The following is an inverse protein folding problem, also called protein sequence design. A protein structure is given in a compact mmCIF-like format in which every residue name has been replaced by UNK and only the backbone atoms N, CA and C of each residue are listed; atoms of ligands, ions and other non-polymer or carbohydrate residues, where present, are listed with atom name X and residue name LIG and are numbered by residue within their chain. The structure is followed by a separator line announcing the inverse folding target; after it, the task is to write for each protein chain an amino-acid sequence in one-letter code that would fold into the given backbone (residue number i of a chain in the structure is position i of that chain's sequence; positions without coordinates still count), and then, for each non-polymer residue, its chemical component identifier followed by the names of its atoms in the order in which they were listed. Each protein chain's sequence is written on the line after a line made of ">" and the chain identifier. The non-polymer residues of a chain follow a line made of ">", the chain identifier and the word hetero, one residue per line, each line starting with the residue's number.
data_IF_347956155369
#
_entry.id   IF_347956155369
#
_cell.length_a   1.000
_cell.length_b   1.000
_cell.length_c   1.000
_cell.angle_alpha   90.00
_cell.angle_beta   90.00
_cell.angle_gamma   90.00
#
_symmetry.space_group_name_H-M   'P 1'
#
loop_
_entity.id
_entity.type
_entity.pdbx_description
1 polymer ?
#
# COMPACT_ATOMS: atom_id res chain seq x y z
N UNK A 1 18.36 10.14 -3.74
CA UNK A 1 17.56 8.63 -3.19
C UNK A 1 16.20 9.14 -3.66
N UNK A 2 15.81 8.85 -4.48
CA UNK A 2 13.85 8.78 -4.73
C UNK A 2 13.02 8.01 -3.83
N UNK A 3 11.82 8.32 -3.55
CA UNK A 3 10.87 7.74 -2.54
C UNK A 3 10.47 6.37 -2.94
N UNK A 4 10.92 5.89 -4.00
CA UNK A 4 10.78 4.89 -4.42
C UNK A 4 12.51 4.04 -3.59
N UNK A 5 13.45 3.94 -4.22
CA UNK A 5 14.68 3.71 -3.96
C UNK A 5 14.12 3.49 -1.92
N UNK A 6 13.91 4.63 -1.36
CA UNK A 6 13.41 4.19 0.44
C UNK A 6 12.57 3.39 0.29
N UNK A 7 11.27 3.29 -0.26
CA UNK A 7 10.35 2.58 0.12
C UNK A 7 10.67 1.27 -0.12
N UNK A 8 11.76 0.98 -0.91
CA UNK A 8 12.55 -0.74 -1.25
C UNK A 8 13.09 -0.94 0.17
N UNK A 9 14.26 0.57 0.42
CA UNK A 9 14.82 -0.46 1.25
C UNK A 9 14.32 -0.55 2.77
N UNK A 10 13.21 0.31 2.92
CA UNK A 10 12.29 0.23 4.22
C UNK A 10 11.51 -0.88 4.07
N UNK A 11 11.24 -1.45 2.72
CA UNK A 11 10.70 -3.11 3.22
C UNK A 11 11.85 -4.12 3.16
N UNK A 12 13.10 -3.53 2.56
CA UNK A 12 13.92 -5.16 2.97
C UNK A 12 14.37 -4.96 4.40
N UNK A 13 14.54 -3.95 5.52
CA UNK A 13 14.48 -3.41 6.28
C UNK A 13 13.61 -4.40 7.29
N UNK A 14 12.71 -4.19 6.80
CA UNK A 14 11.49 -5.19 7.69
C UNK A 14 11.48 -6.84 7.41
N UNK A 15 12.20 -7.23 6.27
CA UNK A 15 12.12 -8.65 6.35
C UNK A 15 10.60 -8.78 5.32
N UNK A 16 9.98 -7.95 4.77
CA UNK A 16 9.27 -8.14 4.05
C UNK A 16 9.55 -9.12 2.18
N UNK A 17 9.17 -10.17 2.23
CA UNK A 17 9.39 -10.85 1.45
C UNK A 17 8.56 -11.01 0.42
N UNK A 18 7.37 -11.18 0.33
CA UNK A 18 6.03 -11.40 -0.31
C UNK A 18 5.62 -9.75 -0.69
N UNK A 19 4.95 -9.38 -2.54
CA UNK A 19 4.53 -8.49 -2.87
C UNK A 19 3.40 -8.53 -3.67
N UNK A 20 1.90 -8.28 -2.92
CA UNK A 20 0.86 -8.28 -4.07
C UNK A 20 0.71 -7.29 -4.51
N UNK A 21 0.73 -7.25 -5.51
CA UNK A 21 0.62 -5.71 -6.17
C UNK A 21 -0.77 -5.65 -7.54
N UNK A 22 -1.22 -4.36 -7.76
CA UNK A 22 -2.35 -4.63 -8.97
C UNK A 22 -1.68 -2.43 -9.69
N UNK A 23 -0.95 -2.80 -10.91
CA UNK A 23 -0.69 -1.57 -11.35
C UNK A 23 -1.62 -0.78 -11.61
N UNK A 24 -1.08 0.39 -11.29
CA UNK A 24 -1.40 2.04 -11.83
C UNK A 24 -0.29 2.83 -12.38
N UNK A 25 -0.83 3.70 -12.77
CA UNK A 25 0.26 4.82 -13.21
C UNK A 25 1.18 5.25 -12.28
N UNK A 26 0.59 5.72 -11.21
CA UNK A 26 1.61 6.07 -10.02
C UNK A 26 2.09 5.29 -9.08
N UNK A 27 1.62 4.12 -9.08
CA UNK A 27 2.42 3.01 -8.00
C UNK A 27 3.55 2.12 -8.84
N UNK A 28 3.35 2.02 -9.98
CA UNK A 28 4.10 1.28 -11.27
C UNK A 28 5.38 0.96 -11.28
N UNK A 29 6.19 2.29 -10.79
CA UNK A 29 7.67 2.71 -10.80
C UNK A 29 8.23 1.65 -9.71
N UNK A 30 7.42 1.97 -8.23
CA UNK A 30 7.42 0.98 -7.06
C UNK A 30 7.79 -0.57 -7.35
N UNK A 31 6.27 -0.61 -8.33
CA UNK A 31 5.92 -2.24 -8.59
C UNK A 31 7.14 -2.59 -9.87
N UNK A 32 7.73 -1.62 -10.30
CA UNK A 32 9.10 -2.41 -11.33
C UNK A 32 10.25 -2.81 -10.43
N UNK A 33 10.17 -1.59 -9.71
CA UNK A 33 11.68 -1.59 -8.62
C UNK A 33 11.79 -3.04 -7.28
N UNK A 34 10.42 -3.31 -7.03
CA UNK A 34 10.20 -4.79 -6.58
C UNK A 34 10.26 -5.99 -7.46
N UNK A 35 10.59 -5.64 -8.67
CA UNK A 35 10.19 -7.22 -9.45
C UNK A 35 11.52 -6.93 -9.67
N UNK A 36 12.65 -6.34 -10.37
CA UNK A 36 13.68 -5.86 -10.16
C UNK A 36 14.76 -6.76 -9.48
N UNK A 37 14.16 -6.43 -7.94
CA UNK A 37 14.65 -7.03 -6.99
C UNK A 37 14.35 -8.51 -6.55
N UNK A 38 15.53 -9.17 -6.14
CA UNK A 38 15.76 -10.91 -5.94
C UNK A 38 15.13 -11.12 -4.17
N UNK A 39 15.15 -9.84 -2.96
CA UNK A 39 14.92 -9.69 -2.34
C UNK A 39 13.09 -9.97 -1.97
N UNK A 40 12.63 -9.90 -3.05
CA UNK A 40 10.81 -10.01 -3.10
C UNK A 40 10.54 -11.15 -4.24
N UNK A 41 9.30 -11.55 -3.29
CA UNK A 41 8.25 -12.93 -4.25
C UNK A 41 7.58 -11.70 -5.07
N UNK A 42 6.96 -11.08 -6.20
CA UNK A 42 6.17 -10.65 -6.53
C UNK A 42 4.82 -11.09 -7.01
N UNK A 43 3.77 -11.08 -6.57
CA UNK A 43 1.91 -11.18 -7.57
C UNK A 43 1.45 -10.02 -7.72
N UNK A 44 0.80 -10.70 -9.13
CA UNK A 44 0.28 -9.81 -9.91
C UNK A 44 -1.03 -10.34 -9.51
N UNK A 45 -2.42 -10.02 -8.75
CA UNK A 45 -3.36 -10.12 -8.16
C UNK A 45 -4.59 -9.29 -9.37
N UNK A 46 -5.66 -9.81 -9.79
CA UNK A 46 -6.89 -9.18 -10.93
C UNK A 46 -7.78 -8.39 -10.08
N UNK A 47 -7.46 -8.44 -8.80
CA UNK A 47 -8.70 -7.67 -7.70
C UNK A 47 -7.76 -7.36 -6.50
N UNK A 48 -8.00 -6.05 -6.18
CA UNK A 48 -7.28 -5.62 -4.57
C UNK A 48 -7.69 -6.73 -3.59
N UNK A 49 -8.82 -7.27 -3.37
CA UNK A 49 -9.67 -8.15 -2.66
C UNK A 49 -8.63 -9.27 -2.65
N UNK A 50 -8.31 -9.68 -3.57
CA UNK A 50 -7.54 -11.15 -3.75
C UNK A 50 -6.07 -11.02 -2.99
N UNK A 51 -5.45 -9.74 -3.36
CA UNK A 51 -4.11 -9.68 -2.76
C UNK A 51 -4.54 -9.71 -0.56
N UNK A 52 -5.62 -9.80 -0.32
CA UNK A 52 -5.63 -9.92 1.05
C UNK A 52 -5.45 -10.98 1.29
N UNK A 53 -5.98 -12.14 0.18
CA UNK A 53 -5.94 -13.17 0.68
C UNK A 53 -4.77 -13.80 0.28
N UNK A 54 -4.03 -13.12 -0.56
CA UNK A 54 -2.68 -13.76 -0.96
C UNK A 54 -1.46 -13.48 0.54
N UNK A 55 -1.78 -12.07 0.80
CA UNK A 55 -0.93 -11.67 1.65
C UNK A 55 -1.21 -12.39 3.50
N UNK A 56 -2.34 -12.93 3.58
CA UNK A 56 -3.01 -13.26 4.47
C UNK A 56 -2.08 -15.07 4.44
N UNK A 57 -2.18 -15.32 3.09
CA UNK A 57 -1.59 -16.80 3.09
C UNK A 57 0.05 -17.19 3.70
N UNK A 58 0.72 -15.72 3.26
CA UNK A 58 1.75 -15.55 3.27
C UNK A 58 2.16 -15.71 4.55
N UNK A 59 1.52 -14.58 5.58
CA UNK A 59 1.76 -14.74 6.82
C UNK A 59 1.46 -15.80 7.55
N UNK A 60 0.57 -16.75 6.91
CA UNK A 60 0.11 -18.38 7.82
C UNK A 60 1.62 -18.93 7.38
N UNK A 61 1.61 -18.60 6.28
CA UNK A 61 3.54 -19.64 5.71
C UNK A 61 4.44 -18.86 6.36
N UNK A 62 4.57 -18.11 7.26
CA UNK A 62 5.86 -17.29 8.10
C UNK A 62 6.60 -16.23 7.17
N UNK A 63 5.53 -15.76 6.30
CA UNK A 63 6.33 -14.63 5.41
C UNK A 63 5.50 -13.41 5.86
N UNK A 64 6.45 -11.91 5.41
CA UNK A 64 5.74 -10.62 5.98
C UNK A 64 5.44 -10.21 4.26
N UNK A 65 4.36 -9.47 4.19
CA UNK A 65 3.65 -9.40 2.97
C UNK A 65 3.64 -7.93 2.64
N UNK A 66 3.89 -6.89 1.63
CA UNK A 66 2.90 -5.73 1.36
C UNK A 66 2.04 -5.94 0.24
N UNK A 67 1.22 -4.67 0.42
CA UNK A 67 0.43 -4.43 -0.66
C UNK A 67 0.70 -3.22 -1.66
N UNK A 68 0.91 -3.07 -2.51
CA UNK A 68 1.15 -1.65 -3.82
C UNK A 68 -0.28 -1.70 -4.65
N UNK A 69 -0.87 -0.91 -4.63
CA UNK A 69 -2.02 -0.35 -5.27
C UNK A 69 -2.09 1.39 -5.24
N UNK A 70 -2.93 1.47 -5.92
CA UNK A 70 -3.40 2.85 -6.10
C UNK A 70 -4.93 2.97 -4.69
N UNK A 71 -5.30 4.15 -4.37
CA UNK A 71 -6.57 4.21 -3.20
C UNK A 71 -7.94 4.18 -4.01
N UNK A 72 -8.47 3.85 -4.59
CA UNK A 72 -9.73 3.08 -5.63
C UNK A 72 -9.30 2.09 -5.36
N UNK A 73 -8.22 1.99 -6.05
CA UNK A 73 -8.10 -0.07 -5.78
C UNK A 73 -8.24 -0.54 -4.15
N UNK A 74 -7.57 -0.16 -3.12
CA UNK A 74 -7.60 -0.15 -1.67
C UNK A 74 -9.30 -0.28 -1.45
N UNK A 75 -10.31 0.49 -1.91
CA UNK A 75 -11.84 0.25 -1.97
C UNK A 75 -12.03 -0.99 -1.92
N UNK A 76 -11.76 -1.76 -2.86
CA UNK A 76 -11.83 -2.72 -3.00
C UNK A 76 -11.48 -3.84 -2.53
N UNK A 77 -11.10 -3.54 -1.00
CA UNK A 77 -10.13 -4.63 -0.18
C UNK A 77 -11.43 -4.39 0.83
N UNK A 78 -11.73 -3.39 1.47
CA UNK A 78 -12.83 -3.18 2.47
C UNK A 78 -13.63 -4.29 3.34
N UNK A 79 -14.04 -5.09 2.11
CA UNK A 79 -14.34 -6.34 2.93
C UNK A 79 -13.96 -7.27 3.20
N UNK A 80 -13.25 -7.56 2.79
CA UNK A 80 -11.65 -8.64 2.85
C UNK A 80 -10.91 -8.25 4.68
N UNK A 81 -10.93 -6.83 4.45
CA UNK A 81 -9.74 -6.35 5.58
C UNK A 81 -11.00 -6.37 6.47
N UNK A 82 -12.12 -6.13 6.77
CA UNK A 82 -12.80 -5.94 7.53
C UNK A 82 -14.00 -7.75 8.29
N UNK A 83 -13.52 -8.41 7.02
CA UNK A 83 -13.99 -10.03 7.18
C UNK A 83 -13.06 -11.46 7.59
N UNK A 84 -12.16 -10.98 6.78
CA UNK A 84 -10.24 -11.70 6.71
C UNK A 84 -9.54 -10.94 7.79
N UNK A 85 -9.04 -10.07 7.46
CA UNK A 85 -7.17 -9.12 8.25
C UNK A 85 -7.44 -9.05 9.38
N UNK A 86 -8.54 -8.51 9.56
CA UNK A 86 -8.81 -7.57 10.87
C UNK A 86 -9.10 -8.71 11.95
N UNK A 87 -10.22 -9.44 11.77
CA UNK A 87 -10.47 -10.55 12.62
C UNK A 87 -9.90 -11.57 12.64
N UNK A 88 -9.28 -12.38 12.31
CA UNK A 88 -8.31 -13.32 12.02
C UNK A 88 -6.84 -12.81 12.57
N UNK A 89 -6.57 -11.23 12.08
CA UNK A 89 -5.01 -11.22 12.99
C UNK A 89 -4.05 -11.26 11.88
N UNK A 90 -4.54 -10.65 10.69
CA UNK A 90 -3.55 -11.29 9.40
C UNK A 90 -3.03 -10.17 8.96
N UNK A 91 -1.82 -9.83 9.56
CA UNK A 91 -1.11 -7.93 9.17
C UNK A 91 -0.64 -8.21 7.59
N UNK A 92 -0.62 -7.23 7.29
CA UNK A 92 0.36 -6.81 6.02
C UNK A 92 0.33 -5.02 6.01
N UNK A 93 1.61 -4.65 5.44
CA UNK A 93 1.52 -3.25 4.61
C UNK A 93 0.86 -2.96 3.74
N UNK A 94 0.43 -2.06 3.39
CA UNK A 94 -0.10 -0.92 2.51
C UNK A 94 0.62 -0.13 2.12
N UNK A 95 1.36 -0.10 0.65
CA UNK A 95 2.22 0.93 0.41
C UNK A 95 0.85 1.76 -0.68
N UNK A 96 0.05 2.31 -1.00
CA UNK A 96 -0.72 2.98 -1.90
C UNK A 96 -0.75 4.14 -2.24
N UNK A 97 -0.50 4.58 -3.02
CA UNK A 97 -0.86 5.90 -4.06
C UNK A 97 -1.86 6.73 -4.11
N UNK A 98 -1.79 7.97 -3.19
CA UNK A 98 -3.47 8.10 -2.85
C UNK A 98 -3.69 9.00 -4.41
N UNK A 99 -4.95 9.01 -4.75
CA UNK A 99 -5.59 9.91 -5.66
C UNK A 99 -7.13 10.83 -5.26
N UNK A 100 -7.36 11.48 -6.11
CA UNK A 100 -8.76 12.04 -5.58
C UNK A 100 -8.53 13.37 -4.78
N UNK A 101 -7.36 13.71 -4.26
CA UNK A 101 -6.80 14.91 -4.06
C UNK A 101 -6.00 15.94 -4.52
N UNK A 102 -5.26 16.42 -4.17
CA UNK A 102 -4.48 17.60 -5.18
C UNK A 102 -4.25 17.58 -6.46
N UNK A 103 -4.27 17.95 -7.76
CA UNK A 103 -3.77 17.97 -8.74
C UNK A 103 -4.87 16.52 -9.41
N UNK A 104 -6.39 16.10 -8.64
CA UNK A 104 -6.72 14.87 -9.65
C UNK A 104 -7.94 16.33 -10.33
N UNK A 105 -7.69 15.28 -12.12
CA UNK A 105 -8.58 15.50 -12.80
C UNK A 105 -9.99 14.91 -12.92
N UNK A 106 -9.55 13.80 -12.38
CA UNK A 106 -10.68 12.20 -12.49
C UNK A 106 -12.00 12.19 -11.65
N UNK A 107 -13.17 12.82 -11.83
CA UNK A 107 -14.17 12.78 -10.56
C UNK A 107 -14.35 11.50 -10.01
N UNK A 108 -13.95 10.48 -10.79
CA UNK A 108 -14.30 8.80 -10.23
C UNK A 108 -13.15 8.63 -9.39
N UNK A 109 -12.30 9.12 -8.83
CA UNK A 109 -11.00 8.82 -7.94
C UNK A 109 -11.46 9.85 -6.45
N UNK A 110 -12.32 10.79 -6.50
CA UNK A 110 -12.18 11.76 -5.59
C UNK A 110 -12.91 11.38 -4.55
N UNK A 111 -14.10 10.75 -4.81
CA UNK A 111 -14.93 10.24 -3.50
C UNK A 111 -14.04 9.45 -2.87
N UNK A 112 -13.65 8.35 -3.40
CA UNK A 112 -13.10 7.22 -2.54
C UNK A 112 -11.39 7.96 -1.97
N UNK A 113 -10.80 8.34 -3.10
CA UNK A 113 -9.02 8.58 -2.69
C UNK A 113 -9.19 9.37 -1.80
N UNK A 114 -10.02 10.88 -1.82
CA UNK A 114 -9.93 11.92 -0.74
C UNK A 114 -10.51 11.71 0.61
N UNK A 115 -11.38 10.61 0.64
CA UNK A 115 -11.93 10.33 2.15
C UNK A 115 -11.40 8.77 2.82
N UNK A 116 -10.01 8.38 1.76
CA UNK A 116 -9.64 7.03 2.31
C UNK A 116 -9.13 6.97 3.71
N UNK A 117 -8.45 7.88 3.71
CA UNK A 117 -7.95 8.12 5.64
C UNK A 117 -9.16 7.45 6.32
N UNK A 118 -10.20 8.54 6.37
CA UNK A 118 -11.40 8.38 7.17
C UNK A 118 -11.78 6.95 6.63
N UNK A 119 -12.13 6.76 5.60
CA UNK A 119 -12.61 5.11 5.43
C UNK A 119 -11.53 4.20 5.91
N UNK A 120 -10.65 4.19 5.91
CA UNK A 120 -9.77 3.15 6.58
C UNK A 120 -9.85 3.16 8.06
N UNK A 121 -9.82 4.67 8.72
CA UNK A 121 -10.57 4.72 10.10
C UNK A 121 -11.76 4.18 10.32
N UNK A 122 -12.84 3.97 9.52
CA UNK A 122 -14.25 3.45 9.75
C UNK A 122 -13.98 1.90 9.81
N UNK A 123 -13.16 1.71 9.48
CA UNK A 123 -12.99 0.20 9.73
C UNK A 123 -11.47 -0.38 9.99
N UNK A 124 -11.52 0.43 11.50
CA UNK A 124 -10.31 0.53 12.12
C UNK A 124 -8.50 -0.23 11.53
N UNK A 125 -8.68 0.35 10.28
CA UNK A 125 -7.25 -0.03 9.68
C UNK A 125 -6.46 1.50 10.02
N UNK A 126 -5.31 0.80 10.64
CA UNK A 126 -4.35 2.31 10.98
C UNK A 126 -3.81 3.00 9.64
N UNK A 127 -3.44 3.97 9.65
CA UNK A 127 -2.90 4.24 8.00
C UNK A 127 -2.24 6.29 8.26
N UNK A 128 -1.51 6.18 7.50
CA UNK A 128 -0.80 7.72 7.84
C UNK A 128 -0.44 7.77 5.94
N UNK A 129 -0.50 9.26 6.12
CA UNK A 129 -0.18 10.05 5.16
C UNK A 129 1.32 10.80 4.78
N UNK A 130 1.51 10.16 3.57
CA UNK A 130 3.18 10.70 3.59
C UNK A 130 3.12 11.69 2.16
N UNK A 131 3.63 13.15 2.82
CA UNK A 131 3.23 14.07 1.62
C UNK A 131 4.92 15.07 1.58
N UNK A 132 5.86 14.20 1.83
CA UNK A 132 7.24 14.71 1.48
C UNK A 132 8.05 13.39 1.49
N UNK A 133 9.22 13.32 0.58
CA UNK A 133 9.88 12.78 0.03
C UNK A 133 10.77 12.23 1.70
N UNK A 134 11.16 12.83 2.29
CA UNK A 134 11.68 13.19 3.52
C UNK A 134 11.36 11.46 4.31
N UNK A 135 12.78 10.86 4.75
CA UNK A 135 12.42 9.67 5.55
C UNK A 135 11.23 8.47 5.05
N UNK A 136 11.11 8.66 4.03
CA UNK A 136 10.01 7.29 3.59
C UNK A 136 10.29 6.10 4.13
N UNK A 137 11.99 5.74 3.85
CA UNK A 137 12.49 4.80 4.39
C UNK A 137 12.02 4.23 5.62
N UNK A 138 12.18 5.23 6.39
CA UNK A 138 12.00 5.03 8.08
C UNK A 138 10.25 5.01 8.65
N UNK A 139 9.34 5.80 7.16
CA UNK A 139 8.05 5.83 7.62
C UNK A 139 7.56 4.34 7.22
N UNK A 140 8.09 3.72 6.20
CA UNK A 140 8.05 2.29 5.72
C UNK A 140 8.50 1.50 6.98
N UNK A 141 9.64 1.71 7.62
CA UNK A 141 10.03 0.54 8.57
C UNK A 141 8.97 0.72 9.86
N UNK A 142 8.57 2.01 10.22
CA UNK A 142 7.80 2.41 11.19
C UNK A 142 6.35 1.80 11.04
N UNK A 143 5.72 1.89 9.76
CA UNK A 143 4.59 1.03 9.60
C UNK A 143 4.39 -0.43 9.52
N UNK A 144 5.52 -1.03 9.14
CA UNK A 144 5.73 -2.11 8.98
C UNK A 144 6.22 -2.86 10.03
N UNK A 145 6.69 -2.30 10.82
CA UNK A 145 6.79 -2.76 12.52
C UNK A 145 5.20 -2.52 13.13
N UNK A 146 4.94 -1.39 13.28
CA UNK A 146 3.61 -1.28 13.70
C UNK A 146 2.27 -2.48 13.03
N UNK A 147 2.83 -2.74 11.57
CA UNK A 147 1.67 -4.00 10.94
C UNK A 147 1.79 -5.35 11.86
N UNK A 148 3.48 -5.48 11.68
CA UNK A 148 3.68 -6.94 12.18
C UNK A 148 3.66 -7.36 13.39
N UNK A 149 4.37 -6.34 14.91
CA UNK A 149 3.90 -6.04 16.32
C UNK A 149 2.76 -6.73 16.58
N UNK A 150 1.56 -5.71 15.99
CA UNK A 150 0.32 -5.54 16.36
C UNK A 150 -0.54 -6.75 15.88
N UNK A 151 -0.40 -7.77 14.97
CA UNK A 151 -0.50 -8.51 13.91
C UNK A 151 -2.14 -7.82 13.25
N UNK A 152 -2.22 -6.29 12.82
CA UNK A 152 -3.08 -5.43 12.17
C UNK A 152 -2.86 -5.01 10.54
N UNK A 153 -2.96 -5.12 9.78
CA UNK A 153 -2.66 -4.12 8.55
C UNK A 153 -2.43 -2.47 9.01
N UNK A 154 -1.73 -1.92 8.28
CA UNK A 154 -0.68 -0.57 8.47
C UNK A 154 -1.04 -0.05 7.04
N UNK A 155 -1.47 0.91 6.64
CA UNK A 155 -1.82 1.85 5.67
C UNK A 155 -0.62 2.80 5.13
N UNK A 156 0.23 3.03 4.50
CA UNK A 156 1.08 4.08 4.57
C UNK A 156 0.38 4.84 2.85
N UNK A 157 -0.53 6.14 2.82
CA UNK A 157 -0.83 6.71 2.11
C UNK A 157 0.59 7.61 1.41
N UNK A 158 0.39 7.22 0.11
CA UNK A 158 1.76 8.19 -0.98
C UNK A 158 0.83 9.35 -1.04
N UNK A 159 1.19 10.31 -0.94
CA UNK A 159 0.57 11.65 -1.22
C UNK A 159 1.08 12.06 -3.01
N UNK A 160 0.18 13.20 -4.00
CA UNK A 160 0.57 13.42 -4.97
C UNK A 160 1.87 14.74 -4.87
N UNK A 161 2.34 15.08 -3.61
CA UNK A 161 3.27 15.62 -3.28
C UNK A 161 4.81 14.71 -3.27
N UNK A 162 4.09 13.43 -3.11
CA UNK A 162 5.76 12.54 -2.71
C UNK A 162 5.46 11.57 -4.42
N UNK A 163 4.12 11.45 -4.94
CA UNK A 163 4.26 10.55 -6.27
C UNK A 163 4.23 11.19 -7.31
N UNK A 164 4.16 12.31 -7.25
CA UNK A 164 3.39 12.94 -8.69
C UNK A 164 2.38 13.21 -9.17
N UNK A 165 1.77 13.55 -9.75
CA UNK A 165 0.37 13.47 -10.47
C UNK A 165 0.05 13.19 -11.64
N UNK A 166 -0.96 12.23 -12.06
CA UNK A 166 -1.36 12.59 -13.73
C UNK A 166 -1.46 13.41 -14.46
N UNK A 167 -0.74 13.84 -14.96
CA UNK A 167 -1.28 15.36 -16.33
C UNK A 167 -2.69 14.98 -17.00
N UNK A 168 -3.56 15.86 -17.19
CA UNK A 168 -4.59 15.84 -17.96
C UNK A 168 -3.78 15.50 -19.29
N UNK A 169 -3.87 14.55 -20.30
CA UNK A 169 -3.51 14.84 -21.47
C UNK A 169 -4.74 14.92 -22.92
N UNK A 170 -4.09 16.57 -22.99
CA UNK A 170 -4.52 17.67 -23.93
C UNK A 170 -5.39 16.91 -25.43
#
# INVERSE_FOLDING_TARGET
>A
MTWIDQAINGLKRTDIEMIAYLPDTTISPLVEAAKDDDAFETVLVTREEAAVGVLSGAWLGGKRGALLCQSSGLANTFNALSSLSMPARLPFLGIVTRRGDLGEFNLAQVTSGYNMPELLDDVNVRNHSVHDEDNVEERVRMAATTAFSTETPYVLLMETTVTGYKEESK
#
